data_IF_201891306213
#
_entry.id   IF_201891306213
#
_cell.length_a   1.000
_cell.length_b   1.000
_cell.length_c   1.000
_cell.angle_alpha   90.00
_cell.angle_beta   90.00
_cell.angle_gamma   90.00
#
_symmetry.space_group_name_H-M   'P 1'
#
loop_
_entity.id
_entity.type
_entity.pdbx_description
1 polymer ?
#
# COMPACT_ATOMS: atom_id res chain seq x y z
N UNK A 1 -5.28 31.67 49.36
CA UNK A 1 -4.09 31.47 48.75
C UNK A 1 -3.40 30.23 47.63
N UNK A 2 -3.78 29.44 48.69
CA UNK A 2 -3.38 27.76 47.95
C UNK A 2 -4.39 27.12 47.20
N UNK A 3 -5.43 27.34 47.19
CA UNK A 3 -6.28 26.63 46.36
C UNK A 3 -6.58 27.09 44.74
N UNK A 4 -6.19 28.29 44.44
CA UNK A 4 -5.78 28.88 43.42
C UNK A 4 -5.01 28.56 42.70
N UNK A 5 -4.25 28.54 43.21
CA UNK A 5 -2.94 27.76 42.68
C UNK A 5 -2.96 26.62 42.19
N UNK A 6 -3.18 25.93 43.09
CA UNK A 6 -3.45 24.16 43.03
C UNK A 6 -4.52 23.83 41.54
N UNK A 7 -5.52 24.63 41.49
CA UNK A 7 -6.52 24.46 40.41
C UNK A 7 -5.39 25.42 39.13
N UNK A 8 -4.95 25.98 39.06
CA UNK A 8 -4.06 26.24 38.17
C UNK A 8 -2.86 25.73 37.62
N UNK A 9 -2.43 25.13 38.29
CA UNK A 9 -1.52 23.65 37.91
C UNK A 9 -1.95 22.33 37.45
N UNK A 10 -3.13 21.79 38.24
CA UNK A 10 -4.02 21.03 38.18
C UNK A 10 -4.39 21.29 36.48
N UNK A 11 -5.10 22.50 35.99
CA UNK A 11 -5.12 22.68 34.41
C UNK A 11 -4.16 22.63 33.92
N UNK A 12 -3.31 22.84 34.01
CA UNK A 12 -1.36 23.58 33.43
C UNK A 12 -1.25 21.55 32.69
N UNK A 13 -1.52 20.41 34.02
CA UNK A 13 -1.49 19.33 33.55
C UNK A 13 -2.38 18.72 33.18
N UNK A 14 -3.33 19.13 33.01
CA UNK A 14 -3.96 18.49 32.39
C UNK A 14 -4.08 18.35 30.92
N UNK A 15 -4.04 20.03 30.91
CA UNK A 15 -3.66 20.71 29.64
C UNK A 15 -2.33 19.73 29.05
N UNK A 16 -1.32 19.34 29.60
CA UNK A 16 0.03 19.07 29.37
C UNK A 16 -0.50 17.65 28.55
N UNK A 17 -1.23 16.49 29.76
CA UNK A 17 -1.51 15.30 29.52
C UNK A 17 -2.26 15.22 28.08
N UNK A 18 -3.17 15.76 28.27
CA UNK A 18 -4.33 15.42 27.10
C UNK A 18 -3.56 16.32 25.54
N UNK A 19 -2.61 17.00 25.88
CA UNK A 19 -1.91 17.35 24.26
C UNK A 19 -0.69 15.85 24.49
N UNK A 20 -0.43 15.55 24.91
CA UNK A 20 0.42 14.31 24.68
C UNK A 20 -0.61 13.11 24.30
N UNK A 21 -1.40 12.73 25.01
CA UNK A 21 -2.62 12.05 24.90
C UNK A 21 -2.97 12.31 23.29
N UNK A 22 -3.57 13.06 22.75
CA UNK A 22 -4.47 14.04 22.23
C UNK A 22 -3.27 14.07 20.62
N UNK A 23 -1.94 13.64 20.76
CA UNK A 23 -0.97 13.63 19.52
C UNK A 23 -1.80 12.77 18.66
N UNK A 24 -2.23 13.16 17.27
CA UNK A 24 -2.20 12.25 16.29
C UNK A 24 -1.07 10.97 15.98
N UNK A 25 -1.66 9.77 16.50
CA UNK A 25 -0.27 9.00 16.35
C UNK A 25 0.19 8.80 14.88
N UNK A 26 1.71 9.41 15.17
CA UNK A 26 2.06 9.74 13.81
C UNK A 26 2.13 8.46 12.80
N UNK A 27 1.86 8.35 11.95
CA UNK A 27 1.91 7.01 11.13
C UNK A 27 3.09 6.38 11.12
N UNK A 28 3.15 4.85 10.88
CA UNK A 28 4.17 4.15 11.17
C UNK A 28 5.09 4.36 9.61
N UNK A 29 5.85 4.08 10.37
CA UNK A 29 7.10 4.69 8.82
C UNK A 29 6.65 3.66 7.59
N UNK A 30 6.99 4.14 6.14
CA UNK A 30 6.86 3.42 5.16
C UNK A 30 7.50 1.93 5.30
N UNK A 31 7.11 0.51 5.26
CA UNK A 31 7.39 -0.29 4.80
C UNK A 31 8.87 -0.44 4.40
N UNK A 32 9.94 -1.20 4.55
CA UNK A 32 11.58 -1.19 4.25
C UNK A 32 11.52 -1.71 2.59
N UNK A 33 11.86 -1.05 1.59
CA UNK A 33 11.88 -1.71 -0.05
C UNK A 33 12.88 -2.79 -0.04
N UNK A 34 12.38 -4.24 -0.05
CA UNK A 34 13.44 -5.03 -0.57
C UNK A 34 14.45 -4.84 -1.29
N UNK A 35 15.70 -5.13 -1.10
CA UNK A 35 16.79 -4.95 -1.63
C UNK A 35 17.14 -5.46 -3.02
N UNK A 36 17.45 -3.80 -3.83
CA UNK A 36 17.07 -3.75 -5.25
C UNK A 36 17.66 -5.06 -6.02
N UNK A 37 19.11 -5.43 -5.41
CA UNK A 37 20.18 -7.05 -5.69
C UNK A 37 19.31 -8.19 -5.86
N UNK A 38 17.62 -8.26 -5.43
CA UNK A 38 16.67 -9.54 -5.13
C UNK A 38 15.88 -10.01 -5.73
N UNK A 39 15.69 -9.10 -6.98
CA UNK A 39 15.05 -9.19 -8.10
C UNK A 39 15.59 -10.49 -8.79
N UNK A 40 14.95 -11.53 -9.75
CA UNK A 40 15.65 -12.38 -10.36
C UNK A 40 15.82 -12.37 -11.86
N UNK A 41 16.79 -12.67 -12.43
CA UNK A 41 17.02 -12.23 -13.57
C UNK A 41 16.19 -12.55 -14.42
N UNK A 42 15.79 -12.16 -15.27
CA UNK A 42 14.62 -12.10 -16.33
C UNK A 42 15.25 -13.42 -17.46
N UNK A 43 15.48 -14.86 -17.70
CA UNK A 43 15.87 -15.30 -18.65
C UNK A 43 14.94 -15.35 -20.05
N UNK A 44 13.66 -14.57 -19.82
CA UNK A 44 13.27 -14.56 -20.90
C UNK A 44 12.88 -12.88 -22.14
N UNK A 45 13.70 -12.12 -21.15
CA UNK A 45 13.39 -10.80 -21.47
C UNK A 45 14.16 -10.97 -23.32
N UNK A 46 13.31 -10.67 -24.19
CA UNK A 46 13.87 -10.46 -25.63
C UNK A 46 14.95 -8.57 -25.36
N UNK A 47 15.50 -8.41 -24.65
CA UNK A 47 15.64 -7.01 -24.79
C UNK A 47 17.14 -7.60 -23.93
N UNK A 48 18.67 -6.86 -24.57
CA UNK A 48 19.69 -6.70 -23.48
C UNK A 48 19.21 -5.73 -22.28
N UNK A 49 20.30 -5.49 -21.64
CA UNK A 49 20.11 -4.60 -20.30
C UNK A 49 20.78 -3.35 -21.04
N UNK A 50 21.00 -2.86 -21.93
CA UNK A 50 21.60 -1.95 -22.72
C UNK A 50 20.51 -0.93 -23.36
N UNK A 51 19.49 -1.86 -24.08
CA UNK A 51 17.99 -1.87 -24.38
C UNK A 51 17.17 -1.18 -23.72
N UNK A 52 16.78 -2.14 -22.35
CA UNK A 52 15.93 -2.09 -21.53
C UNK A 52 16.35 -0.77 -20.93
N UNK A 53 17.86 -0.30 -20.50
CA UNK A 53 18.35 1.18 -19.53
C UNK A 53 17.38 1.86 -20.96
N UNK A 54 17.87 2.01 -22.04
CA UNK A 54 17.23 2.82 -23.11
C UNK A 54 15.63 3.15 -23.09
N UNK A 55 15.10 1.95 -22.60
CA UNK A 55 13.27 1.66 -22.39
C UNK A 55 13.14 2.58 -21.47
N UNK A 56 14.09 2.29 -20.35
CA UNK A 56 13.81 2.69 -18.95
C UNK A 56 13.67 4.42 -18.95
N UNK A 57 15.03 5.49 -19.83
CA UNK A 57 14.62 6.48 -20.10
C UNK A 57 13.54 7.01 -20.51
N UNK A 58 13.13 6.21 -21.20
CA UNK A 58 11.76 7.03 -21.83
C UNK A 58 10.29 7.61 -20.42
N UNK A 59 10.86 6.43 -19.74
CA UNK A 59 9.98 6.94 -18.24
C UNK A 59 9.68 8.47 -17.83
N UNK A 60 11.07 9.06 -18.37
CA UNK A 60 11.60 10.48 -17.97
C UNK A 60 10.80 11.87 -19.63
N UNK A 61 10.40 10.91 -20.24
CA UNK A 61 10.21 11.70 -21.73
C UNK A 61 9.11 13.07 -21.25
N UNK A 62 9.23 13.78 -22.17
CA UNK A 62 7.70 14.87 -21.67
C UNK A 62 6.88 14.35 -21.99
N UNK A 63 6.52 13.39 -23.34
CA UNK A 63 4.94 13.30 -23.28
C UNK A 63 4.57 12.38 -22.11
N UNK A 64 3.34 12.36 -22.00
CA UNK A 64 3.05 10.87 -20.88
C UNK A 64 2.18 9.87 -21.52
N UNK A 65 2.19 10.12 -22.83
CA UNK A 65 1.98 8.75 -23.82
C UNK A 65 3.05 8.24 -24.33
N UNK A 66 4.51 8.40 -23.98
CA UNK A 66 5.93 7.94 -24.35
C UNK A 66 6.16 7.51 -23.12
N UNK A 67 5.80 7.92 -21.94
CA UNK A 67 6.26 7.77 -20.28
C UNK A 67 5.44 6.51 -20.13
N UNK A 68 4.05 6.65 -20.37
CA UNK A 68 3.40 5.91 -20.22
C UNK A 68 3.19 4.40 -21.40
N UNK A 69 3.75 4.31 -22.33
CA UNK A 69 3.90 3.27 -23.23
C UNK A 69 5.48 2.20 -22.95
N UNK A 70 6.42 3.14 -22.27
CA UNK A 70 7.57 2.90 -21.88
C UNK A 70 7.44 1.85 -20.32
N UNK A 71 6.37 2.33 -19.89
CA UNK A 71 6.11 1.51 -18.49
C UNK A 71 5.37 0.28 -18.88
N UNK A 72 4.78 0.12 -20.19
CA UNK A 72 4.08 -1.12 -20.71
C UNK A 72 4.49 -1.84 -21.25
N UNK A 73 5.50 -1.73 -22.09
CA UNK A 73 6.77 -2.33 -22.38
C UNK A 73 7.41 -2.72 -21.69
N UNK A 74 8.45 -1.96 -20.28
CA UNK A 74 8.83 -2.83 -19.28
C UNK A 74 8.35 -3.38 -18.59
N UNK A 75 6.87 -3.58 -18.48
CA UNK A 75 5.67 -4.15 -17.56
C UNK A 75 5.81 -5.54 -18.17
N UNK A 76 5.43 -5.54 -19.63
CA UNK A 76 5.55 -6.78 -20.70
C UNK A 76 6.53 -7.66 -20.56
N UNK A 77 8.17 -7.14 -20.89
CA UNK A 77 9.53 -7.85 -20.53
C UNK A 77 9.39 -8.35 -19.10
N UNK A 78 8.56 -8.09 -18.19
CA UNK A 78 9.26 -8.20 -16.97
C UNK A 78 10.32 -7.67 -16.16
N UNK A 79 10.76 -6.15 -16.59
CA UNK A 79 11.87 -5.21 -16.29
C UNK A 79 11.94 -5.73 -14.61
N UNK A 80 13.31 -6.15 -14.01
CA UNK A 80 13.09 -6.65 -12.85
C UNK A 80 13.12 -4.75 -12.22
N UNK A 81 13.74 -3.86 -12.46
CA UNK A 81 13.72 -2.56 -12.10
C UNK A 81 12.27 -1.62 -12.29
N UNK A 82 11.41 -2.33 -12.88
CA UNK A 82 10.44 -1.92 -12.87
C UNK A 82 9.77 -1.40 -11.44
N UNK A 83 9.37 -2.23 -10.40
CA UNK A 83 8.66 -1.70 -9.15
C UNK A 83 9.15 -0.49 -8.81
N UNK A 84 10.44 -0.51 -8.71
CA UNK A 84 11.07 1.03 -7.57
C UNK A 84 10.47 1.88 -8.45
N UNK A 85 10.68 2.02 -10.12
CA UNK A 85 10.72 2.95 -11.11
C UNK A 85 8.84 3.59 -10.97
N UNK A 86 8.30 2.77 -10.71
CA UNK A 86 6.44 3.07 -11.31
C UNK A 86 6.10 3.78 -10.01
N UNK A 87 6.72 3.57 -8.37
CA UNK A 87 6.82 4.19 -7.19
C UNK A 87 6.88 5.71 -7.36
N UNK A 88 8.33 5.99 -8.12
CA UNK A 88 8.73 7.15 -7.77
C UNK A 88 7.83 7.73 -9.06
N UNK A 89 7.18 6.90 -10.09
CA UNK A 89 6.12 7.88 -11.15
C UNK A 89 4.52 8.21 -10.52
N UNK A 90 3.96 7.26 -9.05
CA UNK A 90 3.29 7.76 -8.52
C UNK A 90 3.66 9.04 -7.63
N UNK A 91 4.98 8.61 -7.65
CA UNK A 91 5.07 10.47 -6.08
C UNK A 91 5.58 11.49 -6.93
N UNK A 92 6.10 11.16 -8.51
CA UNK A 92 6.91 12.83 -9.00
C UNK A 92 6.12 12.85 -10.21
N UNK A 93 5.18 12.08 -10.87
CA UNK A 93 5.06 12.26 -12.40
C UNK A 93 3.73 13.48 -12.55
N UNK A 94 3.81 14.28 -13.57
CA UNK A 94 3.17 15.39 -13.42
C UNK A 94 1.79 15.62 -13.79
N UNK A 95 1.43 14.18 -14.47
CA UNK A 95 0.23 13.62 -15.32
C UNK A 95 -0.27 13.29 -14.33
N UNK A 96 -1.53 13.21 -13.54
CA UNK A 96 -2.32 12.45 -12.35
C UNK A 96 -2.91 11.59 -13.33
N UNK A 97 -3.27 11.70 -14.88
CA UNK A 97 -4.14 10.24 -15.45
C UNK A 97 -3.07 9.11 -15.34
N UNK A 98 -1.60 10.04 -15.82
CA UNK A 98 -0.75 8.98 -15.68
C UNK A 98 -0.17 7.85 -14.48
N UNK A 99 -0.61 8.85 -13.25
CA UNK A 99 -0.41 8.13 -11.68
C UNK A 99 -1.17 7.00 -11.82
N UNK A 100 -2.33 7.37 -11.78
CA UNK A 100 -3.90 6.67 -11.62
C UNK A 100 -3.65 5.23 -12.41
N UNK A 101 -3.07 5.43 -13.52
CA UNK A 101 -2.35 4.22 -14.63
C UNK A 101 -1.75 3.30 -13.89
N UNK A 102 -0.82 3.70 -13.10
CA UNK A 102 0.16 3.30 -12.91
C UNK A 102 -0.05 2.79 -11.59
N UNK A 103 -1.11 3.01 -11.13
CA UNK A 103 -1.44 2.51 -9.59
C UNK A 103 -1.92 1.43 -10.23
N UNK A 104 -2.96 0.97 -11.03
CA UNK A 104 -3.14 0.06 -11.74
C UNK A 104 -2.63 -1.00 -12.34
N UNK A 105 -1.66 0.05 -12.84
CA UNK A 105 -0.27 -1.36 -13.21
C UNK A 105 0.33 -2.40 -11.81
N UNK A 106 1.27 -1.50 -11.31
CA UNK A 106 1.02 -2.33 -9.72
C UNK A 106 0.34 -3.36 -9.41
N UNK A 107 -0.88 -2.84 -9.47
CA UNK A 107 -2.25 -4.26 -9.01
C UNK A 107 -2.32 -5.16 -10.18
N UNK A 108 -2.10 -5.47 -10.66
CA UNK A 108 -2.13 -6.31 -11.90
C UNK A 108 -0.60 -7.09 -11.40
N UNK A 109 -0.05 -7.33 -10.66
CA UNK A 109 1.21 -8.19 -10.26
C UNK A 109 1.71 -8.37 -9.46
N UNK A 110 1.73 -8.79 -8.38
CA UNK A 110 2.07 -9.21 -7.02
C UNK A 110 3.86 -8.56 -6.56
N UNK A 111 4.31 -9.24 -7.88
CA UNK A 111 5.63 -8.56 -7.64
C UNK A 111 6.14 -7.16 -7.56
N UNK A 112 5.50 -6.82 -8.07
CA UNK A 112 5.24 -4.91 -8.51
C UNK A 112 4.67 -3.98 -7.19
N UNK A 113 3.37 -5.26 -6.62
CA UNK A 113 3.10 -4.47 -5.09
C UNK A 113 4.45 -3.59 -4.59
N UNK A 114 4.62 -2.54 -4.49
CA UNK A 114 5.25 -1.66 -3.48
C UNK A 114 4.42 -0.86 -2.62
N UNK A 115 4.18 -1.31 -1.56
CA UNK A 115 3.26 -0.55 -0.64
C UNK A 115 3.69 0.58 -0.41
N UNK A 116 4.53 1.56 -0.31
CA UNK A 116 5.14 2.88 -0.11
C UNK A 116 4.77 3.15 -1.25
N UNK A 117 4.87 3.24 -2.46
CA UNK A 117 4.21 4.06 -3.57
C UNK A 117 2.53 4.25 -3.12
N UNK A 118 2.24 3.41 -3.29
CA UNK A 118 0.51 3.19 -2.83
C UNK A 118 0.19 4.15 -1.72
N UNK A 119 1.04 4.05 -0.34
CA UNK A 119 0.64 4.94 0.54
C UNK A 119 0.96 6.21 0.19
N UNK A 120 2.04 6.59 -0.62
CA UNK A 120 2.27 8.13 -1.30
C UNK A 120 1.40 8.26 -2.26
N UNK A 121 0.65 7.52 -2.51
CA UNK A 121 -0.63 7.96 -3.77
C UNK A 121 -1.60 8.19 -3.03
N UNK A 122 -1.80 7.91 -1.58
CA UNK A 122 -2.79 8.62 -0.57
C UNK A 122 -2.81 9.59 -0.26
N UNK A 123 -1.15 10.44 -0.55
CA UNK A 123 -1.29 11.91 -0.48
C UNK A 123 -1.21 12.61 -1.31
N UNK A 124 -1.74 12.38 -2.58
CA UNK A 124 -1.69 12.70 -3.90
C UNK A 124 -2.55 13.98 -3.55
N UNK A 125 -2.07 15.25 -4.03
CA UNK A 125 -3.09 16.24 -4.71
C UNK A 125 -4.04 16.51 -5.10
N UNK A 126 -4.21 15.26 -6.18
CA UNK A 126 -5.04 15.05 -7.03
C UNK A 126 -6.43 13.80 -5.92
N UNK A 127 -7.74 14.14 -5.94
CA UNK A 127 -8.53 13.28 -5.12
C UNK A 127 -8.57 11.76 -6.09
N UNK A 128 -8.50 11.85 -7.37
CA UNK A 128 -8.89 10.05 -8.46
C UNK A 128 -7.51 9.43 -7.93
N UNK A 129 -6.03 10.00 -7.76
CA UNK A 129 -4.81 9.24 -7.31
C UNK A 129 -5.14 8.93 -5.98
N UNK A 130 -5.72 9.70 -4.95
CA UNK A 130 -5.83 9.02 -3.81
C UNK A 130 -6.59 8.07 -3.45
N UNK A 131 -8.11 8.20 -4.60
CA UNK A 131 -9.20 7.38 -4.49
C UNK A 131 -8.21 5.56 -5.20
N UNK A 132 -7.50 5.94 -6.43
CA UNK A 132 -6.65 4.66 -7.50
C UNK A 132 -6.18 4.01 -5.87
N UNK A 133 -5.70 5.17 -5.06
CA UNK A 133 -4.26 3.92 -4.40
C UNK A 133 -5.21 3.85 -3.18
N UNK A 134 -6.58 4.02 -2.56
CA UNK A 134 -7.04 3.29 -1.92
C UNK A 134 -7.75 2.12 -2.19
N UNK A 135 -8.15 2.50 -3.52
CA UNK A 135 -8.89 1.09 -4.00
C UNK A 135 -7.58 -0.33 -4.14
N UNK A 136 -6.54 0.34 -4.94
CA UNK A 136 -5.67 -0.76 -4.99
C UNK A 136 -4.85 -1.45 -3.60
N UNK A 137 -4.58 -0.62 -2.37
CA UNK A 137 -4.36 -1.05 -1.23
C UNK A 137 -5.93 -1.77 -0.66
N UNK A 138 -7.00 -1.26 -0.83
CA UNK A 138 -8.45 -2.34 -0.48
C UNK A 138 -8.08 -3.95 -1.11
N UNK A 139 -7.75 -4.20 -2.40
CA UNK A 139 -7.81 -5.17 -3.32
C UNK A 139 -6.34 -6.24 -2.67
N UNK A 140 -5.76 -5.42 -2.61
CA UNK A 140 -4.10 -6.45 -1.80
C UNK A 140 -4.61 -6.82 -0.88
N UNK A 141 -5.36 -5.82 -0.07
CA UNK A 141 -5.89 -6.34 1.66
C UNK A 141 -4.15 -6.19 2.72
N UNK A 142 -3.54 -5.86 2.48
CA UNK A 142 -2.22 -5.95 3.52
C UNK A 142 -2.79 -5.01 4.85
N UNK A 143 -2.90 -5.36 6.11
CA UNK A 143 -3.33 -5.21 7.24
C UNK A 143 -2.09 -3.42 7.65
N UNK A 144 -1.26 -3.71 7.27
CA UNK A 144 -0.29 -3.06 8.32
C UNK A 144 -0.27 -1.35 7.03
N UNK A 145 -1.25 -1.22 6.30
CA UNK A 145 -1.59 -0.27 5.78
C UNK A 145 -2.72 0.74 6.34
N UNK A 146 -3.50 -0.09 7.26
CA UNK A 146 -4.63 0.44 7.67
C UNK A 146 -4.76 2.15 8.73
N UNK A 147 -3.53 2.00 9.34
CA UNK A 147 -3.35 4.13 10.04
C UNK A 147 -3.27 4.80 8.60
N UNK A 148 -2.56 4.50 7.76
CA UNK A 148 -3.23 5.31 6.55
C UNK A 148 -4.16 5.29 5.65
N UNK A 149 -4.60 4.55 5.75
CA UNK A 149 -5.99 4.61 4.77
C UNK A 149 -7.19 5.03 6.07
N UNK A 150 -6.97 4.81 7.28
CA UNK A 150 -7.67 5.42 8.54
C UNK A 150 -7.17 7.38 8.43
N UNK A 151 -6.42 7.59 8.28
CA UNK A 151 -6.21 9.15 8.14
C UNK A 151 -6.78 10.06 7.03
N UNK A 152 -7.11 9.45 5.75
CA UNK A 152 -8.09 9.81 4.74
C UNK A 152 -9.75 9.49 5.44
N UNK A 153 -10.03 9.31 6.56
CA UNK A 153 -11.53 9.47 6.75
C UNK A 153 -11.31 11.29 7.20
N UNK A 154 -10.43 12.22 7.66
CA UNK A 154 -10.60 13.38 7.45
C UNK A 154 -10.47 14.23 6.40
N UNK A 155 -9.93 13.41 5.07
CA UNK A 155 -9.92 14.25 3.61
C UNK A 155 -11.13 15.09 3.59
N UNK A 156 -10.50 16.27 2.66
CA UNK A 156 -11.23 17.45 2.21
C UNK A 156 -12.51 16.87 1.27
N UNK A 157 -12.44 16.19 0.76
CA UNK A 157 -13.31 15.37 -0.72
C UNK A 157 -13.96 14.19 0.38
N UNK A 158 -15.40 14.28 0.06
CA UNK A 158 -15.75 13.31 0.60
C UNK A 158 -16.16 11.64 -0.19
N UNK A 159 -15.46 11.55 -1.65
CA UNK A 159 -15.46 10.94 -2.42
C UNK A 159 -14.24 9.94 -2.16
N UNK A 160 -13.63 10.86 -1.19
CA UNK A 160 -12.37 10.23 -0.77
C UNK A 160 -12.20 9.13 0.64
N UNK A 161 -13.19 9.59 1.61
CA UNK A 161 -13.98 9.54 2.83
C UNK A 161 -14.53 7.77 2.40
N UNK A 162 -15.47 8.36 1.63
CA UNK A 162 -16.35 7.25 1.23
C UNK A 162 -15.12 5.67 0.74
N UNK A 163 -14.35 6.35 -0.25
CA UNK A 163 -13.04 5.54 -1.17
C UNK A 163 -12.82 4.78 -0.05
N UNK A 164 -12.36 5.50 1.47
CA UNK A 164 -11.59 4.85 2.31
C UNK A 164 -12.26 4.50 3.93
N UNK A 165 -13.73 4.07 3.68
CA UNK A 165 -14.61 3.46 4.54
C UNK A 165 -14.63 2.05 4.03
N UNK A 166 -14.88 2.20 2.51
CA UNK A 166 -14.82 1.25 1.96
C UNK A 166 -13.63 0.09 1.37
N UNK A 167 -12.51 1.10 1.74
CA UNK A 167 -11.29 0.44 1.63
C UNK A 167 -11.31 -0.57 3.15
N UNK A 168 -11.50 -0.24 4.17
CA UNK A 168 -11.28 -0.68 5.35
C UNK A 168 -12.69 -1.56 5.86
N UNK A 169 -13.61 -1.36 5.08
CA UNK A 169 -14.75 -2.56 4.65
C UNK A 169 -13.73 -4.01 4.12
N UNK A 170 -13.49 -3.98 3.32
CA UNK A 170 -12.49 -4.91 2.24
C UNK A 170 -11.09 -5.81 3.17
N UNK A 171 -10.78 -4.65 3.55
CA UNK A 171 -9.41 -5.66 4.80
C UNK A 171 -10.58 -5.98 5.60
N UNK A 172 -11.80 -5.81 6.41
CA UNK A 172 -12.52 -6.40 7.23
C UNK A 172 -13.13 -8.00 6.78
N UNK A 173 -13.41 -7.92 5.34
CA UNK A 173 -13.46 -8.97 4.59
C UNK A 173 -12.67 -9.96 4.22
N UNK A 174 -11.58 -9.99 3.90
CA UNK A 174 -10.19 -10.39 4.31
C UNK A 174 -9.88 -10.97 4.91
N UNK A 175 -9.69 -10.06 6.22
CA UNK A 175 -9.53 -11.18 7.47
C UNK A 175 -10.69 -12.15 7.84
N UNK A 176 -11.67 -12.10 7.56
CA UNK A 176 -12.83 -12.99 7.94
C UNK A 176 -12.60 -14.01 6.89
N UNK A 177 -12.37 -13.96 6.12
CA UNK A 177 -11.91 -15.12 4.74
C UNK A 177 -10.70 -16.08 5.46
N UNK A 178 -9.44 -15.32 5.66
CA UNK A 178 -8.53 -15.34 6.27
C UNK A 178 -8.75 -16.58 7.04
N UNK A 179 -9.57 -16.10 8.12
CA UNK A 179 -9.79 -16.74 9.42
C UNK A 179 -10.23 -18.00 9.08
N UNK A 180 -11.15 -18.33 8.11
CA UNK A 180 -12.29 -18.95 7.88
C UNK A 180 -12.10 -20.12 7.17
N UNK A 181 -10.50 -19.96 5.90
CA UNK A 181 -9.93 -20.88 5.46
C UNK A 181 -8.93 -21.65 6.31
N UNK A 182 -8.59 -20.75 7.60
CA UNK A 182 -7.79 -21.41 9.21
C UNK A 182 -8.08 -22.13 9.50
N UNK A 183 -9.34 -22.21 9.88
CA UNK A 183 -10.37 -22.70 10.75
C UNK A 183 -11.03 -23.89 9.73
N UNK A 184 -10.96 -23.75 8.71
CA UNK A 184 -11.40 -25.01 7.83
C UNK A 184 -9.70 -26.01 7.60
N UNK A 185 -9.00 -25.47 7.30
CA UNK A 185 -7.24 -25.96 7.17
C UNK A 185 -7.54 -27.24 8.54
N UNK A 186 -7.76 -26.02 9.90
CA UNK A 186 -7.42 -26.82 11.21
C UNK A 186 -8.55 -27.89 11.33
N UNK A 187 -9.42 -27.92 11.11
CA UNK A 187 -10.59 -28.96 11.16
C UNK A 187 -10.02 -30.17 10.60
N UNK A 188 -9.74 -29.65 9.30
CA UNK A 188 -9.02 -31.29 8.04
C UNK A 188 -7.75 -31.75 8.98
N UNK A 189 -6.75 -30.94 9.09
CA UNK A 189 -5.64 -31.59 9.59
C UNK A 189 -6.07 -32.69 10.85
N UNK A 190 -6.89 -31.81 11.67
CA UNK A 190 -7.56 -32.46 13.33
C UNK A 190 -8.24 -33.90 12.61
N UNK A 191 -9.32 -33.56 11.59
CA UNK A 191 -9.71 -35.07 11.27
C UNK A 191 -9.30 -36.04 10.51
N UNK A 192 -7.93 -35.68 9.87
CA UNK A 192 -6.55 -36.68 8.90
C UNK A 192 -5.97 -37.33 10.50
N UNK A 193 -5.37 -36.70 11.78
CA UNK A 193 -4.70 -36.85 12.94
C UNK A 193 -5.63 -38.24 13.54
N UNK A 194 -6.96 -38.15 13.54
CA UNK A 194 -7.96 -38.58 14.11
C UNK A 194 -7.74 -40.28 13.53
N UNK A 195 -8.32 -39.91 12.30
CA UNK A 195 -7.70 -41.14 10.80
C UNK A 195 -6.57 -42.17 11.06
N UNK A 196 -5.48 -41.34 11.34
CA UNK A 196 -4.26 -41.64 11.27
C UNK A 196 -3.76 -42.12 12.47
N UNK A 197 -4.42 -42.28 13.69
CA UNK A 197 -4.28 -42.60 15.00
C UNK A 197 -5.64 -43.52 14.91
N UNK A 198 -6.43 -43.78 14.48
CA UNK A 198 -7.77 -44.91 14.49
C UNK A 198 -6.92 -45.93 13.85
N UNK A 199 -5.91 -46.09 12.47
CA UNK A 199 -5.52 -47.05 11.63
C UNK A 199 -4.01 -47.68 12.44
N UNK A 200 -3.33 -47.44 12.99
CA UNK A 200 -2.40 -47.74 14.30
C UNK A 200 -2.64 -48.66 15.55
N UNK A 201 -4.34 -48.57 15.41
CA UNK A 201 -4.86 -49.87 16.21
C UNK A 201 -5.43 -50.75 15.73
#
# INVERSE_FOLDING_TARGET
>A
MNRLVAFIVFLAAAGYLAREYLKPAQPAPLPAEPPADSAPANPGSVFSEAEAAKVRLSLQDADPNVRWAAAQLLYNVRDPQLGPLLEKMIAEDPDADLRIKIVGMMKGREELVRLGGLVKGLQDVDKNVRIASLNALGDIGDPSVITWVTALLKDPEPDVKIAALQTLGRFQDKRKEEFRKLAQKLKEDYEEALRRSAARR
#
